data_IF_590145695425
#
_entry.id   IF_590145695425
#
_cell.length_a   1.000
_cell.length_b   1.000
_cell.length_c   1.000
_cell.angle_alpha   90.00
_cell.angle_beta   90.00
_cell.angle_gamma   90.00
#
_symmetry.space_group_name_H-M   'P 1'
#
loop_
_entity.id
_entity.type
_entity.pdbx_description
1 polymer ?
#
# COMPACT_ATOMS: atom_id res chain seq x y z
N UNK A 1 -37.43 -2.30 -4.94
CA UNK A 1 -36.53 -1.88 -5.74
C UNK A 1 -36.24 -2.70 -6.71
N UNK A 2 -35.54 -2.54 -7.58
CA UNK A 2 -35.07 -3.88 -8.54
C UNK A 2 -33.76 -4.40 -7.68
N UNK A 3 -34.21 -5.71 -7.87
CA UNK A 3 -32.78 -6.60 -7.24
C UNK A 3 -31.79 -7.46 -8.03
N UNK A 4 -30.44 -6.88 -7.77
CA UNK A 4 -29.38 -7.69 -8.84
C UNK A 4 -29.01 -9.06 -8.30
N UNK A 5 -29.15 -10.21 -9.23
CA UNK A 5 -28.65 -11.27 -8.94
C UNK A 5 -27.73 -11.37 -9.89
N UNK A 6 -26.50 -12.43 -8.83
CA UNK A 6 -25.54 -13.15 -9.12
C UNK A 6 -25.80 -14.44 -9.76
N UNK A 7 -24.93 -15.29 -10.71
CA UNK A 7 -25.45 -16.38 -10.79
C UNK A 7 -23.86 -16.66 -10.85
N UNK A 8 -23.15 -18.02 -10.03
CA UNK A 8 -21.99 -18.81 -10.56
C UNK A 8 -21.52 -19.91 -11.02
N UNK A 9 -21.03 -20.24 -11.51
CA UNK A 9 -20.92 -21.46 -12.12
C UNK A 9 -19.62 -22.43 -11.02
N UNK A 10 -19.73 -23.53 -9.87
CA UNK A 10 -19.42 -23.77 -9.23
C UNK A 10 -18.19 -25.39 -9.86
N UNK A 11 -16.84 -25.04 -9.04
CA UNK A 11 -16.38 -26.65 -9.25
C UNK A 11 -15.90 -26.87 -8.10
N UNK A 12 -16.43 -27.57 -7.24
CA UNK A 12 -15.84 -27.63 -5.56
C UNK A 12 -15.01 -28.73 -5.53
N UNK A 13 -14.16 -29.52 -7.18
CA UNK A 13 -13.08 -30.01 -6.79
C UNK A 13 -11.77 -29.69 -6.75
N UNK A 14 -11.78 -28.06 -7.70
CA UNK A 14 -11.12 -27.15 -7.40
C UNK A 14 -10.97 -26.22 -6.67
N UNK A 15 -12.35 -26.23 -5.84
CA UNK A 15 -12.60 -24.55 -5.36
C UNK A 15 -12.67 -23.83 -6.02
N UNK A 16 -13.35 -23.66 -7.01
CA UNK A 16 -13.08 -22.35 -8.10
C UNK A 16 -14.60 -22.27 -8.46
N UNK A 17 -14.81 -21.02 -8.26
CA UNK A 17 -15.97 -20.13 -8.63
C UNK A 17 -15.83 -19.02 -9.30
N UNK A 18 -16.76 -19.36 -10.80
CA UNK A 18 -16.14 -18.60 -11.73
C UNK A 18 -17.86 -17.71 -11.91
N UNK A 19 -17.67 -16.04 -11.65
CA UNK A 19 -19.63 -15.56 -12.25
C UNK A 19 -19.93 -15.67 -13.65
N UNK A 20 -20.94 -16.70 -13.36
CA UNK A 20 -21.36 -16.99 -14.87
C UNK A 20 -22.71 -15.60 -15.40
N UNK A 21 -23.41 -15.12 -14.86
CA UNK A 21 -24.22 -13.93 -15.39
C UNK A 21 -24.44 -13.28 -13.86
N UNK A 22 -25.03 -12.11 -14.32
CA UNK A 22 -25.71 -10.94 -13.65
C UNK A 22 -26.49 -10.33 -14.27
N UNK A 23 -27.67 -10.39 -13.41
CA UNK A 23 -29.45 -10.18 -13.89
C UNK A 23 -29.58 -9.35 -12.93
N UNK A 24 -30.56 -7.70 -14.14
CA UNK A 24 -31.25 -7.23 -13.16
C UNK A 24 -31.79 -6.58 -14.26
N UNK A 25 -33.61 -6.57 -13.59
CA UNK A 25 -34.28 -6.11 -14.58
C UNK A 25 -34.06 -7.36 -15.76
N UNK A 26 -34.54 -6.35 -16.45
CA UNK A 26 -34.74 -7.00 -18.23
C UNK A 26 -33.49 -7.26 -18.50
N UNK A 27 -32.36 -6.67 -17.76
CA UNK A 27 -30.90 -6.82 -18.48
C UNK A 27 -30.19 -8.05 -18.07
N UNK A 28 -29.47 -8.95 -18.85
CA UNK A 28 -28.36 -10.26 -18.27
C UNK A 28 -26.87 -9.35 -18.86
N UNK A 29 -26.24 -9.95 -17.59
CA UNK A 29 -24.51 -9.80 -18.47
C UNK A 29 -23.98 -11.58 -18.35
N UNK A 30 -23.79 -12.03 -19.37
CA UNK A 30 -23.41 -13.46 -18.98
C UNK A 30 -21.66 -13.15 -19.62
N UNK A 31 -20.90 -14.54 -18.64
CA UNK A 31 -19.67 -13.93 -18.52
C UNK A 31 -18.94 -15.62 -19.16
N UNK A 32 -17.88 -15.70 -20.04
CA UNK A 32 -17.40 -16.57 -20.65
C UNK A 32 -15.68 -17.13 -20.18
N UNK A 33 -15.76 -18.05 -19.81
CA UNK A 33 -14.36 -18.28 -19.39
C UNK A 33 -13.53 -19.13 -20.40
N UNK A 34 -12.12 -19.39 -20.43
CA UNK A 34 -11.39 -20.18 -20.88
C UNK A 34 -10.65 -21.11 -19.81
N UNK A 35 -9.51 -21.66 -20.42
CA UNK A 35 -8.37 -22.31 -19.56
C UNK A 35 -7.63 -21.32 -19.42
N UNK A 36 -6.31 -21.29 -18.48
CA UNK A 36 -5.05 -20.30 -18.40
C UNK A 36 -3.73 -21.40 -17.91
N UNK A 37 -2.76 -20.67 -18.39
CA UNK A 37 -2.05 -21.44 -18.34
C UNK A 37 -0.99 -21.47 -17.04
N UNK A 38 -0.91 -20.17 -16.05
CA UNK A 38 -0.38 -19.69 -15.06
C UNK A 38 -1.43 -20.07 -13.95
N UNK A 39 -2.15 -21.34 -13.70
CA UNK A 39 -3.06 -21.96 -12.73
C UNK A 39 -2.73 -21.38 -11.26
N UNK A 40 -3.49 -20.12 -10.93
CA UNK A 40 -3.26 -20.50 -9.21
C UNK A 40 -3.59 -21.41 -8.26
N UNK A 41 -2.82 -21.80 -7.36
CA UNK A 41 -3.02 -22.44 -6.19
C UNK A 41 -3.14 -21.49 -4.82
N UNK A 42 -4.13 -21.77 -4.01
CA UNK A 42 -4.27 -21.55 -2.76
C UNK A 42 -4.85 -23.33 -1.84
N UNK A 43 -4.55 -22.79 -0.36
CA UNK A 43 -5.18 -23.24 0.21
C UNK A 43 -5.65 -22.45 1.50
N UNK A 44 -7.07 -22.40 1.77
CA UNK A 44 -7.70 -22.01 2.89
C UNK A 44 -8.60 -22.87 3.87
N UNK A 45 -8.10 -22.93 5.26
CA UNK A 45 -8.50 -23.44 6.27
C UNK A 45 -9.04 -25.31 6.14
N UNK A 46 -7.34 -25.30 4.83
CA UNK A 46 -7.56 -26.79 4.65
C UNK A 46 -7.84 -27.40 3.19
N UNK A 47 -9.23 -26.71 2.57
CA UNK A 47 -9.58 -26.38 1.46
C UNK A 47 -8.94 -25.82 0.26
N UNK A 48 -8.99 -26.65 -0.94
CA UNK A 48 -8.06 -26.30 -1.84
C UNK A 48 -8.98 -25.26 -2.69
N UNK A 49 -8.41 -23.97 -3.20
CA UNK A 49 -8.53 -23.28 -4.29
C UNK A 49 -7.34 -23.15 -5.11
N UNK A 50 -8.14 -22.55 -6.73
CA UNK A 50 -7.43 -22.79 -7.76
C UNK A 50 -8.60 -21.62 -8.47
N UNK A 51 -7.09 -21.02 -9.58
CA UNK A 51 -7.41 -20.44 -10.23
C UNK A 51 -7.10 -20.97 -11.41
N UNK A 52 -7.67 -22.06 -12.26
CA UNK A 52 -7.87 -22.08 -13.79
C UNK A 52 -8.48 -21.71 -14.89
N UNK A 53 -9.40 -20.69 -14.39
CA UNK A 53 -10.14 -19.93 -15.50
C UNK A 53 -9.57 -18.79 -15.80
N UNK A 54 -9.71 -18.01 -16.77
CA UNK A 54 -9.41 -16.36 -17.09
C UNK A 54 -10.84 -15.91 -17.96
N UNK A 55 -11.51 -14.53 -17.76
CA UNK A 55 -12.69 -14.63 -18.72
C UNK A 55 -12.14 -14.17 -20.08
N UNK A 56 -13.00 -14.64 -21.08
CA UNK A 56 -12.82 -14.67 -22.66
C UNK A 56 -13.56 -14.16 -22.84
N UNK A 57 -14.43 -13.56 -22.87
CA UNK A 57 -15.77 -13.33 -23.62
C UNK A 57 -16.69 -12.47 -22.48
N UNK A 58 -17.58 -11.41 -22.36
CA UNK A 58 -18.61 -10.66 -22.29
C UNK A 58 -19.68 -10.16 -22.96
N UNK A 59 -21.21 -11.09 -22.91
CA UNK A 59 -21.87 -10.61 -23.69
C UNK A 59 -23.32 -10.34 -22.77
N UNK A 60 -23.59 -9.13 -23.12
CA UNK A 60 -24.84 -8.42 -22.47
C UNK A 60 -25.95 -8.44 -23.25
N UNK A 61 -27.49 -8.66 -22.64
CA UNK A 61 -28.37 -8.79 -23.19
C UNK A 61 -29.30 -7.87 -22.53
N UNK A 62 -30.76 -7.44 -23.28
CA UNK A 62 -31.87 -6.71 -22.90
C UNK A 62 -32.92 -7.74 -23.35
N UNK A 63 -33.87 -7.87 -22.70
CA UNK A 63 -35.18 -8.08 -23.84
C UNK A 63 -34.98 -9.75 -24.02
N UNK A 64 -33.61 -10.12 -23.85
CA UNK A 64 -33.39 -12.02 -24.08
C UNK A 64 -32.62 -11.41 -25.70
N UNK A 65 -32.30 -10.03 -25.81
CA UNK A 65 -31.49 -9.70 -27.43
C UNK A 65 -30.04 -9.14 -27.08
N UNK A 66 -29.02 -10.32 -27.65
CA UNK A 66 -28.13 -9.46 -27.80
C UNK A 66 -27.89 -8.18 -28.13
N UNK A 67 -26.90 -7.01 -27.29
CA UNK A 67 -26.92 -5.87 -27.26
C UNK A 67 -25.64 -5.92 -27.76
N UNK A 68 -24.69 -6.35 -26.79
CA UNK A 68 -23.26 -5.68 -27.57
C UNK A 68 -22.13 -7.08 -26.55
N UNK A 69 -20.84 -7.05 -27.43
CA UNK A 69 -20.01 -8.80 -27.20
C UNK A 69 -19.04 -7.98 -26.93
N UNK A 70 -18.60 -8.22 -25.57
CA UNK A 70 -16.70 -7.57 -25.30
C UNK A 70 -15.67 -9.04 -25.52
N UNK A 71 -14.82 -9.06 -26.30
CA UNK A 71 -13.72 -10.02 -26.19
C UNK A 71 -12.64 -9.78 -25.86
N UNK A 72 -11.73 -10.67 -25.34
CA UNK A 72 -10.90 -10.13 -24.81
C UNK A 72 -9.83 -11.34 -25.09
N UNK A 73 -8.85 -10.43 -25.45
CA UNK A 73 -7.34 -11.24 -25.99
C UNK A 73 -6.07 -11.05 -24.84
N UNK A 74 -5.44 -12.06 -24.53
CA UNK A 74 -4.50 -12.16 -23.49
C UNK A 74 -2.96 -12.83 -24.18
N UNK A 75 -1.95 -12.20 -23.43
CA UNK A 75 -0.53 -12.33 -24.23
C UNK A 75 -0.41 -13.63 -22.90
N UNK A 76 0.82 -14.21 -22.86
CA UNK A 76 1.68 -14.95 -22.08
C UNK A 76 3.17 -14.32 -21.48
N UNK A 77 3.56 -13.56 -21.08
CA UNK A 77 4.66 -13.39 -21.04
C UNK A 77 4.90 -12.27 -19.78
N UNK A 78 6.23 -12.48 -19.32
CA UNK A 78 6.67 -11.86 -17.25
C UNK A 78 6.99 -13.22 -17.46
N UNK A 79 8.35 -13.16 -15.62
CA UNK A 79 8.89 -13.98 -15.23
C UNK A 79 8.47 -14.42 -13.80
N UNK A 80 7.43 -15.09 -13.74
CA UNK A 80 7.23 -15.90 -14.35
C UNK A 80 5.99 -15.46 -15.12
N UNK A 81 5.88 -16.53 -16.23
CA UNK A 81 4.92 -16.28 -17.08
C UNK A 81 3.54 -16.30 -16.53
N UNK A 82 3.02 -14.62 -16.84
CA UNK A 82 1.34 -14.82 -16.75
C UNK A 82 0.43 -14.31 -17.75
N UNK A 83 -1.04 -14.37 -17.85
CA UNK A 83 -1.73 -14.08 -18.63
C UNK A 83 -2.09 -12.61 -18.27
N UNK A 84 -2.01 -11.57 -19.55
CA UNK A 84 -1.79 -10.11 -19.24
C UNK A 84 -2.93 -9.72 -20.46
N UNK A 85 -3.90 -9.44 -20.28
CA UNK A 85 -4.73 -8.87 -21.05
C UNK A 85 -4.29 -7.87 -22.00
N UNK A 86 -4.14 -7.94 -23.68
CA UNK A 86 -3.91 -7.03 -24.49
C UNK A 86 -4.75 -6.42 -24.79
N UNK A 87 -5.87 -6.70 -25.50
CA UNK A 87 -7.06 -6.16 -26.10
C UNK A 87 -8.28 -6.66 -25.32
N UNK A 88 -9.37 -5.34 -25.33
CA UNK A 88 -10.81 -5.81 -24.99
C UNK A 88 -11.27 -5.37 -26.69
N UNK A 89 -12.39 -6.49 -27.91
CA UNK A 89 -12.60 -5.34 -28.88
C UNK A 89 -14.22 -5.59 -28.30
N UNK A 90 -15.14 -4.42 -28.66
CA UNK A 90 -16.70 -4.58 -28.30
C UNK A 90 -17.51 -4.39 -29.48
N UNK A 91 -18.25 -4.94 -29.57
CA UNK A 91 -18.77 -5.51 -31.13
C UNK A 91 -20.23 -5.41 -30.91
N UNK A 92 -21.09 -4.83 -31.52
CA UNK A 92 -22.56 -4.81 -31.54
C UNK A 92 -22.85 -5.08 -33.25
N UNK A 93 -24.03 -6.23 -32.71
CA UNK A 93 -24.69 -6.84 -34.14
C UNK A 93 -23.30 -7.23 -35.01
N UNK A 94 -22.08 -7.79 -34.32
CA UNK A 94 -21.03 -8.08 -35.72
C UNK A 94 -20.80 -6.72 -36.18
N UNK A 95 -20.59 -5.77 -35.99
CA UNK A 95 -19.69 -4.86 -36.10
C UNK A 95 -19.19 -4.29 -34.92
N UNK A 96 -17.83 -3.96 -34.98
CA UNK A 96 -17.35 -3.65 -34.10
C UNK A 96 -16.18 -2.38 -34.01
N UNK A 97 -16.01 -1.93 -32.92
CA UNK A 97 -15.03 -0.54 -32.75
C UNK A 97 -13.50 -1.17 -32.85
N UNK A 98 -12.67 -0.38 -32.75
CA UNK A 98 -11.70 -0.55 -33.01
C UNK A 98 -11.27 -1.30 -31.69
N UNK A 99 -10.26 -1.92 -30.92
CA UNK A 99 -9.82 -2.90 -29.88
C UNK A 99 -9.40 -1.70 -28.88
N UNK A 100 -9.68 -2.09 -27.59
CA UNK A 100 -9.10 -1.17 -26.24
C UNK A 100 -7.87 -2.17 -26.56
N UNK A 101 -6.39 -1.42 -26.46
CA UNK A 101 -5.42 -2.02 -26.29
C UNK A 101 -4.59 -1.26 -25.19
N UNK A 102 -3.72 -2.84 -24.36
CA UNK A 102 -3.63 -2.75 -23.37
C UNK A 102 -1.52 -3.02 -23.40
N UNK A 103 -1.03 -1.77 -23.21
CA UNK A 103 0.23 -1.85 -23.43
C UNK A 103 1.17 -2.69 -21.55
N UNK A 104 2.12 -3.43 -21.73
CA UNK A 104 2.53 -4.09 -20.50
C UNK A 104 4.00 -3.98 -20.61
N UNK A 105 4.33 -3.09 -19.46
CA UNK A 105 5.77 -2.49 -19.16
C UNK A 105 6.59 -3.98 -19.11
N UNK A 106 7.71 -4.15 -19.96
CA UNK A 106 7.98 -5.52 -20.12
C UNK A 106 9.36 -5.22 -18.76
N UNK A 107 9.86 -6.51 -18.47
CA UNK A 107 10.79 -6.77 -17.31
C UNK A 107 11.92 -6.18 -18.05
N UNK A 108 12.71 -5.17 -17.81
CA UNK A 108 13.93 -5.10 -17.98
C UNK A 108 14.93 -6.09 -17.10
N UNK A 109 15.94 -6.94 -18.28
CA UNK A 109 16.61 -7.18 -17.57
C UNK A 109 17.60 -6.38 -16.64
N UNK A 110 17.45 -6.23 -15.73
CA UNK A 110 17.75 -5.35 -14.32
C UNK A 110 18.75 -6.61 -13.65
N UNK A 111 20.14 -6.65 -13.93
CA UNK A 111 21.32 -6.66 -13.43
C UNK A 111 21.39 -6.10 -12.23
N UNK A 112 21.56 -6.52 -11.11
CA UNK A 112 21.20 -5.63 -9.66
C UNK A 112 22.40 -4.43 -9.52
N UNK A 113 23.29 -3.99 -10.27
CA UNK A 113 24.42 -2.96 -10.69
C UNK A 113 23.44 -1.82 -10.95
N UNK A 114 22.56 -2.02 -12.54
CA UNK A 114 22.44 -0.52 -13.17
C UNK A 114 21.94 0.57 -12.18
N UNK A 115 20.68 -0.14 -11.34
CA UNK A 115 20.38 0.75 -10.51
C UNK A 115 20.69 1.01 -8.93
N UNK A 116 21.66 0.97 -8.93
CA UNK A 116 22.42 0.53 -7.48
C UNK A 116 22.50 1.60 -6.71
N UNK A 117 22.06 2.00 -5.51
CA UNK A 117 22.51 3.07 -4.58
C UNK A 117 23.77 3.02 -4.09
N UNK A 118 24.73 3.74 -4.64
CA UNK A 118 25.98 3.67 -3.57
C UNK A 118 26.35 5.12 -2.96
N UNK A 119 27.14 4.95 -1.81
CA UNK A 119 26.90 5.82 -0.74
C UNK A 119 28.40 5.75 0.20
N UNK A 120 29.03 6.48 0.65
CA UNK A 120 30.47 6.44 1.40
C UNK A 120 29.39 6.20 3.02
N UNK A 121 28.31 6.58 3.12
CA UNK A 121 27.52 6.44 5.25
C UNK A 121 27.85 5.18 5.23
N UNK A 122 28.60 5.81 6.50
CA UNK A 122 29.60 4.95 7.21
C UNK A 122 30.71 3.64 6.81
N UNK A 123 31.13 4.26 5.77
CA UNK A 123 32.70 3.76 5.26
C UNK A 123 33.58 3.73 6.77
N UNK A 124 34.65 3.04 5.98
CA UNK A 124 35.87 2.56 7.20
C UNK A 124 36.32 4.03 7.47
N UNK A 125 37.12 4.04 8.94
CA UNK A 125 37.58 5.48 8.75
C UNK A 125 37.26 6.50 8.59
N UNK A 126 35.93 6.41 8.18
CA UNK A 126 35.17 8.23 7.96
C UNK A 126 33.72 8.23 8.91
N UNK A 127 34.73 9.38 9.81
CA UNK A 127 34.00 10.56 10.72
C UNK A 127 32.68 11.32 9.75
N UNK A 128 32.66 11.47 8.82
CA UNK A 128 31.74 12.26 7.90
C UNK A 128 30.05 12.18 9.01
N UNK A 129 29.88 10.98 9.10
CA UNK A 129 28.62 10.75 9.05
C UNK A 129 28.63 10.65 10.83
N UNK A 130 29.28 11.09 11.86
CA UNK A 130 29.13 10.99 13.02
C UNK A 130 29.77 9.62 13.82
N UNK A 131 31.09 8.65 12.90
CA UNK A 131 31.58 7.32 13.12
C UNK A 131 30.69 6.59 13.55
N UNK A 132 29.86 5.73 12.47
CA UNK A 132 28.91 4.29 12.46
C UNK A 132 29.16 3.16 11.70
N UNK A 133 31.00 2.80 12.25
CA UNK A 133 31.05 1.53 11.68
C UNK A 133 32.22 1.04 12.79
N UNK A 134 32.00 1.22 14.04
CA UNK A 134 32.77 0.83 15.24
C UNK A 134 31.55 0.00 15.97
N UNK A 135 32.06 -1.12 16.63
CA UNK A 135 31.60 -2.23 17.67
C UNK A 135 30.02 -2.09 17.63
N UNK A 136 29.44 -1.31 18.31
CA UNK A 136 28.35 -0.63 18.62
C UNK A 136 27.91 0.34 18.12
N UNK A 137 28.35 0.39 16.76
CA UNK A 137 27.03 1.59 15.77
C UNK A 137 26.75 0.34 15.15
N UNK A 138 27.59 0.41 14.20
CA UNK A 138 26.74 -0.85 12.64
C UNK A 138 26.42 -1.59 13.03
N UNK A 139 25.56 -2.12 13.80
CA UNK A 139 25.23 -3.02 14.32
C UNK A 139 23.59 -2.56 14.06
N UNK A 140 23.21 -1.25 14.10
CA UNK A 140 21.98 -0.40 14.12
C UNK A 140 22.14 -0.01 12.26
N UNK A 141 22.55 -0.26 11.94
CA UNK A 141 22.09 -0.11 9.68
C UNK A 141 21.12 -0.68 10.16
N UNK A 142 19.78 0.04 9.54
CA UNK A 142 18.70 -0.54 9.32
C UNK A 142 17.84 0.23 8.12
N UNK A 143 17.05 -0.25 7.27
CA UNK A 143 16.46 0.64 6.13
C UNK A 143 15.06 0.20 6.93
N UNK A 144 14.18 1.68 6.52
CA UNK A 144 12.97 2.07 7.41
C UNK A 144 12.43 3.12 7.04
N UNK A 145 11.49 3.11 6.52
CA UNK A 145 10.08 4.30 5.86
C UNK A 145 10.37 5.13 6.92
N UNK A 146 10.91 6.41 7.20
CA UNK A 146 11.18 7.32 8.58
C UNK A 146 9.60 8.35 7.93
N UNK A 147 10.21 8.85 6.96
CA UNK A 147 8.57 9.81 6.29
C UNK A 147 7.73 9.47 5.77
N UNK A 148 7.37 8.11 5.87
CA UNK A 148 6.23 7.48 5.39
C UNK A 148 5.86 8.13 3.67
N UNK A 149 7.12 7.52 2.46
CA UNK A 149 7.29 8.45 1.37
C UNK A 149 6.72 7.53 0.58
N UNK A 150 6.91 6.04 1.30
CA UNK A 150 6.86 4.50 0.30
C UNK A 150 8.40 4.07 0.14
N UNK A 151 9.49 4.85 0.54
CA UNK A 151 10.66 4.11 0.43
C UNK A 151 11.42 4.08 1.59
N UNK A 152 12.23 3.16 1.87
CA UNK A 152 13.07 2.89 2.82
C UNK A 152 13.95 3.93 3.02
N UNK A 153 14.07 4.39 4.05
CA UNK A 153 15.25 5.09 4.67
C UNK A 153 16.44 4.52 5.36
N UNK A 154 17.58 5.34 5.08
CA UNK A 154 18.69 4.99 5.77
C UNK A 154 19.06 5.04 7.49
N UNK A 155 18.53 4.52 8.47
CA UNK A 155 18.54 4.76 9.96
C UNK A 155 19.44 4.28 10.47
N UNK A 156 20.28 4.67 11.42
CA UNK A 156 21.65 4.37 12.13
C UNK A 156 22.21 4.64 13.67
N UNK A 157 23.09 4.31 14.31
CA UNK A 157 23.15 5.02 15.24
C UNK A 157 24.53 5.24 14.86
N UNK A 158 25.10 6.41 15.49
CA UNK A 158 26.70 6.81 15.32
C UNK A 158 26.97 7.50 16.66
N UNK A 159 28.17 8.32 17.04
CA UNK A 159 28.92 8.83 18.06
C UNK A 159 27.81 10.03 18.28
N UNK A 160 27.33 10.67 17.11
CA UNK A 160 26.78 11.68 17.54
C UNK A 160 25.05 11.62 17.69
N UNK A 161 24.42 10.17 18.28
CA UNK A 161 23.36 9.59 18.04
C UNK A 161 22.24 9.31 16.93
N UNK A 162 21.34 9.27 16.83
CA UNK A 162 20.54 8.22 15.76
C UNK A 162 20.87 9.50 14.70
N UNK A 163 21.10 8.69 13.48
CA UNK A 163 20.90 9.58 11.90
C UNK A 163 20.04 8.45 11.28
N UNK A 164 19.57 10.11 10.41
CA UNK A 164 18.47 8.82 9.07
C UNK A 164 18.71 10.06 7.94
N UNK A 165 19.00 9.24 6.90
CA UNK A 165 18.60 9.97 5.37
C UNK A 165 17.77 9.03 4.59
N UNK A 166 17.23 10.07 4.10
CA UNK A 166 16.25 9.88 3.87
C UNK A 166 16.22 9.68 1.86
N UNK A 167 15.82 7.97 1.71
CA UNK A 167 15.68 7.67 -0.19
C UNK A 167 14.84 8.93 -0.35
N UNK A 168 15.24 9.07 -1.88
CA UNK A 168 14.54 9.35 -2.77
C UNK A 168 14.45 8.26 -4.17
N UNK A 169 14.62 7.20 -3.48
CA UNK A 169 14.39 5.58 -4.53
C UNK A 169 16.06 5.50 -5.85
N UNK A 170 16.78 6.82 -5.64
CA UNK A 170 17.93 6.67 -6.47
C UNK A 170 19.38 7.21 -5.45
N UNK A 171 19.05 7.88 -4.77
CA UNK A 171 20.31 8.38 -3.33
C UNK A 171 19.72 8.48 -1.70
N UNK A 172 20.71 8.63 -1.06
CA UNK A 172 20.30 9.26 0.09
C UNK A 172 20.73 10.60 0.33
N UNK A 173 20.06 11.40 0.14
CA UNK A 173 20.87 12.98 0.07
C UNK A 173 20.39 13.70 1.17
N UNK A 174 19.42 13.25 2.07
CA UNK A 174 18.44 14.37 3.14
C UNK A 174 18.89 13.39 4.46
N UNK A 175 19.74 14.18 5.45
CA UNK A 175 19.90 13.98 6.76
C UNK A 175 19.39 14.57 7.89
N UNK A 176 18.27 13.86 8.62
CA UNK A 176 18.41 14.38 9.69
C UNK A 176 18.98 13.68 11.42
N UNK A 177 19.25 14.63 12.31
CA UNK A 177 20.30 14.11 12.95
C UNK A 177 19.77 14.25 14.15
N UNK A 178 19.55 13.05 15.50
CA UNK A 178 19.65 13.49 17.12
C UNK A 178 20.46 12.93 17.84
N UNK A 179 20.47 13.82 18.96
CA UNK A 179 21.35 13.38 20.07
C UNK A 179 21.20 12.12 21.06
N UNK A 180 19.93 11.54 20.37
CA UNK A 180 19.47 10.02 21.32
C UNK A 180 20.47 8.88 20.59
N UNK A 181 20.66 8.19 22.18
CA UNK A 181 21.93 7.68 22.28
C UNK A 181 23.60 7.61 21.79
N UNK A 182 23.80 9.15 21.43
CA UNK A 182 24.92 9.61 21.33
C UNK A 182 26.13 9.43 22.47
N UNK A 183 27.18 9.27 21.82
CA UNK A 183 28.07 8.96 22.79
C UNK A 183 28.23 10.13 24.00
N UNK A 184 28.52 9.49 25.37
CA UNK A 184 28.26 10.39 26.66
C UNK A 184 26.85 10.98 26.92
N UNK A 185 25.76 10.79 26.05
CA UNK A 185 24.40 11.23 26.09
C UNK A 185 23.97 11.02 27.11
N UNK A 186 23.20 11.49 28.39
CA UNK A 186 22.53 11.11 29.48
C UNK A 186 20.93 11.65 29.35
N UNK A 187 20.92 12.43 28.29
CA UNK A 187 19.69 13.34 28.29
C UNK A 187 18.00 12.45 27.70
N UNK A 188 18.52 11.21 27.52
CA UNK A 188 17.28 10.00 27.28
C UNK A 188 17.63 9.04 27.89
N UNK A 189 18.15 8.85 28.46
CA UNK A 189 18.98 7.89 30.29
C UNK A 189 19.06 6.72 30.01
N UNK A 190 20.58 7.21 29.35
CA UNK A 190 21.43 6.51 28.72
C UNK A 190 21.38 5.51 28.19
N UNK A 191 21.37 5.10 26.73
CA UNK A 191 20.90 4.33 25.83
C UNK A 191 22.61 3.62 25.16
N UNK A 192 24.08 3.94 24.80
CA UNK A 192 24.80 4.08 24.75
C UNK A 192 26.09 3.15 25.27
N UNK A 193 25.26 2.57 26.32
CA UNK A 193 26.01 1.19 26.57
C UNK A 193 25.72 0.20 26.01
N UNK A 194 26.73 -1.22 26.69
CA UNK A 194 26.50 -2.63 26.31
C UNK A 194 25.40 -3.25 26.19
N UNK A 195 24.37 -3.18 27.24
CA UNK A 195 23.01 -3.59 27.13
C UNK A 195 21.94 -2.69 27.13
N UNK A 196 22.19 -1.91 26.76
CA UNK A 196 21.08 -0.46 25.56
C UNK A 196 21.34 -0.29 24.46
N UNK A 197 22.58 -0.14 24.17
CA UNK A 197 22.73 0.08 22.78
C UNK A 197 22.15 -0.76 21.39
N UNK A 198 21.91 -1.90 21.87
CA UNK A 198 21.70 -3.24 21.55
C UNK A 198 20.10 -3.52 21.06
N UNK A 199 19.52 -2.33 21.88
CA UNK A 199 17.74 -2.61 21.95
C UNK A 199 16.95 -1.22 21.18
N UNK A 200 17.92 -1.38 19.95
CA UNK A 200 16.53 0.10 19.32
C UNK A 200 15.28 -0.75 18.58
N UNK A 201 14.21 -0.02 18.44
CA UNK A 201 13.37 -0.40 18.01
C UNK A 201 12.98 0.53 16.72
N UNK A 202 11.79 0.57 16.19
CA UNK A 202 11.54 1.21 14.95
C UNK A 202 9.75 0.96 15.11
N UNK A 203 8.58 2.01 15.52
CA UNK A 203 7.34 1.49 15.43
C UNK A 203 6.74 2.73 15.76
N UNK A 204 5.85 2.68 15.30
CA UNK A 204 4.59 3.81 15.09
C UNK A 204 3.83 3.61 16.54
N UNK A 205 4.19 4.34 17.62
CA UNK A 205 3.36 3.60 18.80
C UNK A 205 2.87 4.55 19.40
N UNK A 206 2.22 5.83 18.36
CA UNK A 206 1.47 6.39 18.84
C UNK A 206 0.03 6.92 17.73
N UNK A 207 0.05 6.20 16.67
CA UNK A 207 -0.61 5.32 15.88
C UNK A 207 -1.02 6.48 14.74
N UNK A 208 -0.15 7.69 14.68
CA UNK A 208 0.17 8.90 13.77
C UNK A 208 0.47 8.30 12.22
N UNK A 209 1.05 7.42 11.83
CA UNK A 209 1.25 6.96 11.01
C UNK A 209 3.06 7.06 10.48
N UNK A 210 3.94 7.25 10.86
CA UNK A 210 5.09 8.10 11.22
C UNK A 210 6.05 6.75 11.77
N UNK A 211 7.02 6.13 11.47
CA UNK A 211 7.82 5.43 12.63
C UNK A 211 8.60 6.07 13.60
N UNK A 212 8.28 6.14 14.95
CA UNK A 212 8.87 6.18 15.99
C UNK A 212 10.13 5.67 16.09
N UNK A 213 11.19 6.26 17.02
CA UNK A 213 12.39 5.46 17.65
C UNK A 213 12.07 5.09 18.98
N UNK A 214 12.19 4.16 19.31
CA UNK A 214 12.19 3.82 20.47
C UNK A 214 13.48 2.67 21.08
N UNK A 215 13.83 2.75 22.86
CA UNK A 215 14.91 2.37 22.84
C UNK A 215 14.89 1.99 24.47
N UNK A 216 15.92 0.53 24.35
CA UNK A 216 15.97 0.56 26.24
C UNK A 216 17.09 1.82 26.56
N UNK A 217 16.87 1.89 28.11
CA UNK A 217 18.18 2.95 29.19
C UNK A 217 18.19 2.15 29.96
N UNK A 218 18.89 2.97 30.77
CA UNK A 218 19.25 2.59 32.43
C UNK A 218 18.12 3.12 33.06
N UNK A 219 17.14 3.39 32.23
CA UNK A 219 15.96 4.53 33.06
C UNK A 219 14.52 4.03 33.12
N UNK A 220 14.93 2.61 31.82
CA UNK A 220 14.26 2.16 30.68
C UNK A 220 13.90 2.39 29.96
N UNK A 221 12.17 2.00 28.73
CA UNK A 221 12.24 2.31 27.83
C UNK A 221 12.13 3.66 27.38
N UNK A 222 12.29 4.42 26.27
CA UNK A 222 12.19 5.32 25.50
C UNK A 222 11.37 5.45 24.60
N UNK A 223 10.31 6.46 23.71
CA UNK A 223 9.79 6.22 22.87
C UNK A 223 9.89 8.20 22.51
N UNK A 224 10.44 8.07 21.39
CA UNK A 224 10.88 9.63 20.69
C UNK A 224 10.11 9.74 19.27
N UNK A 225 8.87 10.76 19.26
CA UNK A 225 7.83 11.01 18.35
C UNK A 225 8.57 11.69 17.37
N UNK A 226 8.36 10.68 16.10
CA UNK A 226 8.72 11.14 14.69
C UNK A 226 7.65 12.20 14.31
N UNK A 227 7.22 13.26 14.67
CA UNK A 227 6.16 14.25 14.15
C UNK A 227 6.49 14.62 12.63
N UNK A 228 6.94 14.08 11.75
CA UNK A 228 7.16 14.14 10.69
C UNK A 228 5.86 14.52 9.63
N UNK A 229 5.94 15.86 9.25
CA UNK A 229 4.58 16.17 8.83
C UNK A 229 4.69 15.87 7.53
N UNK A 230 3.91 14.91 7.04
CA UNK A 230 3.15 14.44 5.55
C UNK A 230 2.72 15.70 4.67
N UNK A 231 3.07 15.66 3.66
CA UNK A 231 3.02 16.47 2.11
C UNK A 231 1.22 16.08 1.95
N UNK A 232 0.54 16.36 2.86
CA UNK A 232 -1.34 16.24 2.68
C UNK A 232 -1.76 17.72 2.04
N UNK A 233 -2.84 17.55 1.16
CA UNK A 233 -3.73 18.68 0.47
C UNK A 233 -4.59 19.17 1.53
N UNK A 234 -4.10 20.18 2.52
CA UNK A 234 -4.95 20.52 3.45
C UNK A 234 -6.12 21.72 3.17
N UNK A 235 -5.94 22.87 1.95
CA UNK A 235 -7.40 22.87 1.04
C UNK A 235 -6.71 23.35 -0.26
N UNK A 236 -8.47 23.29 -0.88
CA UNK A 236 -8.23 23.78 -2.62
C UNK A 236 -9.28 25.13 -1.98
N UNK A 237 -8.54 26.24 -3.11
CA UNK A 237 -9.33 27.61 -3.46
C UNK A 237 -9.44 27.50 -4.65
N UNK A 238 -10.71 27.83 -5.09
CA UNK A 238 -10.87 27.74 -6.36
C UNK A 238 -10.99 29.46 -6.89
N UNK A 239 -10.96 29.46 -8.30
CA UNK A 239 -11.02 30.92 -8.73
C UNK A 239 -12.14 31.79 -8.47
N UNK A 240 -13.02 31.47 -7.62
CA UNK A 240 -14.21 32.10 -6.82
C UNK A 240 -13.88 32.57 -5.26
N UNK A 241 -12.92 32.04 -5.13
CA UNK A 241 -12.33 32.65 -3.94
C UNK A 241 -12.74 31.33 -2.63
N UNK A 242 -13.71 30.36 -3.13
CA UNK A 242 -14.20 29.47 -2.32
C UNK A 242 -13.64 28.43 -1.96
N UNK A 243 -13.48 28.25 -0.52
CA UNK A 243 -12.28 27.31 0.28
C UNK A 243 -12.68 25.90 0.56
N UNK A 244 -12.19 24.99 0.02
CA UNK A 244 -12.14 23.83 1.12
C UNK A 244 -11.24 23.28 1.41
N UNK A 245 -11.20 22.94 2.66
CA UNK A 245 -10.63 22.28 3.66
C UNK A 245 -10.67 20.75 3.87
N UNK A 246 -9.41 19.59 3.59
CA UNK A 246 -9.85 18.47 4.06
C UNK A 246 -9.15 18.43 5.37
N UNK A 247 -9.46 17.50 5.91
CA UNK A 247 -8.72 17.28 7.38
C UNK A 247 -8.82 15.80 7.68
N UNK A 248 -8.25 15.14 7.91
CA UNK A 248 -7.69 13.76 7.99
C UNK A 248 -7.57 13.18 9.26
N UNK A 249 -7.91 11.99 9.79
CA UNK A 249 -7.49 10.72 10.86
C UNK A 249 -7.28 9.64 10.44
N UNK A 250 -5.96 8.77 11.23
CA UNK A 250 -5.60 7.53 11.21
C UNK A 250 -6.86 6.55 11.12
N UNK A 251 -6.33 5.43 10.13
CA UNK A 251 -7.83 4.20 10.34
C UNK A 251 -7.38 3.83 11.80
N UNK A 252 -6.48 4.27 12.88
CA UNK A 252 -6.50 3.31 14.39
C UNK A 252 -7.14 4.91 15.04
N UNK A 253 -7.79 5.72 14.94
CA UNK A 253 -8.77 6.47 15.19
C UNK A 253 -10.12 6.21 15.13
N UNK A 254 -11.03 5.75 16.41
CA UNK A 254 -11.53 4.86 16.38
C UNK A 254 -13.23 6.00 15.79
N UNK A 255 -13.07 7.36 16.17
CA UNK A 255 -13.91 8.34 15.41
C UNK A 255 -13.97 7.84 13.80
N UNK A 256 -13.12 7.68 13.23
CA UNK A 256 -12.91 7.72 11.38
C UNK A 256 -13.28 6.10 11.27
N UNK A 257 -12.77 5.20 12.05
CA UNK A 257 -12.76 3.80 11.90
C UNK A 257 -13.69 3.11 12.50
N UNK A 258 -14.45 1.52 11.93
CA UNK A 258 -14.79 0.24 12.28
C UNK A 258 -13.84 -1.00 12.07
N UNK A 259 -12.89 -1.42 12.41
CA UNK A 259 -12.43 -2.53 12.00
C UNK A 259 -13.47 -3.77 12.26
N UNK A 260 -13.47 -4.48 11.35
CA UNK A 260 -14.14 -5.74 10.79
C UNK A 260 -13.74 -6.89 11.75
N UNK A 261 -14.45 -7.02 12.07
CA UNK A 261 -14.34 -9.10 12.64
C UNK A 261 -14.06 -10.20 11.87
N UNK A 262 -14.30 -10.55 10.49
CA UNK A 262 -14.59 -11.60 10.20
C UNK A 262 -13.84 -11.98 8.52
N UNK A 263 -12.53 -11.44 8.60
CA UNK A 263 -11.33 -11.10 8.40
C UNK A 263 -10.38 -12.62 8.40
N UNK A 264 -10.15 -13.35 7.27
CA UNK A 264 -9.39 -14.70 7.43
C UNK A 264 -8.69 -15.18 6.40
N UNK A 265 -7.41 -15.94 6.73
CA UNK A 265 -6.60 -16.11 6.06
C UNK A 265 -7.25 -16.21 4.31
N UNK A 266 -6.83 -15.32 3.37
CA UNK A 266 -5.65 -14.39 3.37
C UNK A 266 -5.82 -13.28 3.62
N UNK A 267 -7.43 -12.93 3.46
CA UNK A 267 -8.02 -11.33 4.20
C UNK A 267 -8.10 -10.95 5.02
N UNK A 268 -7.62 -10.26 6.18
CA UNK A 268 -7.36 -10.02 7.12
C UNK A 268 -7.73 -8.86 7.52
N UNK A 269 -8.51 -8.55 8.69
CA UNK A 269 -9.09 -7.31 8.55
C UNK A 269 -7.72 -7.02 9.54
N UNK A 270 -8.14 -5.46 8.35
CA UNK A 270 -6.81 -5.02 9.51
C UNK A 270 -7.37 -3.28 9.84
N UNK A 271 -6.49 -2.52 10.94
CA UNK A 271 -6.66 -1.76 11.02
C UNK A 271 -4.62 -0.88 11.70
N UNK A 272 -4.63 0.04 10.21
CA UNK A 272 -3.15 0.73 10.37
C UNK A 272 -3.44 1.93 10.73
N UNK A 273 -2.08 2.97 10.55
CA UNK A 273 -1.94 4.31 10.75
C UNK A 273 -2.23 4.96 9.09
N UNK A 274 -2.92 4.29 8.19
CA UNK A 274 -3.17 4.94 7.58
C UNK A 274 -3.88 5.91 7.45
N UNK A 275 -3.82 7.13 6.78
CA UNK A 275 -4.79 8.47 7.12
C UNK A 275 -5.42 8.31 5.81
N UNK A 276 -6.79 8.66 6.11
CA UNK A 276 -8.26 8.64 5.29
C UNK A 276 -8.53 10.48 5.87
N UNK A 277 -9.29 10.53 4.72
CA UNK A 277 -10.06 12.23 4.97
C UNK A 277 -11.18 11.72 5.91
N UNK A 278 -10.92 12.70 7.26
CA UNK A 278 -12.30 12.45 8.25
C UNK A 278 -13.13 13.59 7.57
N UNK A 279 -12.68 14.58 7.21
CA UNK A 279 -14.01 15.48 6.94
C UNK A 279 -14.02 16.34 5.77
N UNK A 280 -14.56 16.97 5.39
CA UNK A 280 -13.93 17.91 4.35
C UNK A 280 -15.12 19.31 4.13
N UNK A 281 -14.62 20.38 4.57
CA UNK A 281 -15.39 21.83 4.73
C UNK A 281 -14.97 22.38 3.85
N UNK A 282 -16.24 22.79 3.59
CA UNK A 282 -16.42 24.03 2.09
C UNK A 282 -17.49 24.74 2.31
N UNK A 283 -16.52 26.31 2.11
CA UNK A 283 -17.69 27.35 2.35
C UNK A 283 -18.64 27.71 0.76
N UNK A 284 -19.79 27.84 1.30
CA UNK A 284 -20.77 28.15 0.39
C UNK A 284 -20.93 29.34 -0.43
N UNK A 285 -19.99 30.27 -0.19
CA UNK A 285 -20.21 31.26 -0.52
C UNK A 285 -20.99 32.56 -0.27
N UNK A 286 -21.85 32.20 0.34
CA UNK A 286 -22.67 33.27 1.23
C UNK A 286 -22.75 33.26 3.02
N UNK A 287 -21.38 33.00 3.08
CA UNK A 287 -20.99 33.62 4.86
C UNK A 287 -20.41 31.87 5.41
N UNK A 288 -21.59 30.95 5.18
CA UNK A 288 -21.73 29.54 5.28
C UNK A 288 -21.12 28.51 5.40
N UNK A 289 -20.89 27.45 5.76
CA UNK A 289 -19.90 26.08 5.55
C UNK A 289 -20.65 24.73 5.60
N UNK A 290 -20.60 24.31 4.44
CA UNK A 290 -21.02 22.77 4.47
C UNK A 290 -19.79 21.60 4.76
N UNK A 291 -20.17 21.03 5.59
CA UNK A 291 -19.44 19.71 6.24
C UNK A 291 -20.04 18.53 5.85
N UNK A 292 -18.87 17.74 4.86
CA UNK A 292 -19.10 16.47 4.86
C UNK A 292 -18.16 15.62 5.84
N UNK A 293 -18.52 14.93 6.86
CA UNK A 293 -17.93 13.84 7.56
C UNK A 293 -17.94 12.34 6.95
N UNK A 294 -16.78 11.52 7.03
CA UNK A 294 -16.43 10.44 6.48
C UNK A 294 -16.10 9.57 7.89
N UNK A 295 -16.53 7.64 7.79
CA UNK A 295 -16.56 6.87 8.41
C UNK A 295 -16.53 5.59 7.34
N UNK A 296 -15.34 5.30 8.04
CA UNK A 296 -14.24 3.94 7.36
C UNK A 296 -14.58 2.63 8.22
N UNK A 297 -14.94 1.47 7.33
CA UNK A 297 -15.03 0.18 7.99
C UNK A 297 -14.52 -1.10 6.90
N UNK A 298 -14.31 -2.41 8.12
CA UNK A 298 -13.95 -3.08 7.30
C UNK A 298 -12.96 -3.60 6.28
N UNK A 299 -11.91 -2.32 6.35
CA UNK A 299 -10.27 -2.52 5.85
C UNK A 299 -9.71 -4.37 5.92
N UNK A 300 -9.37 -5.13 4.40
CA UNK A 300 -8.72 -6.13 4.79
C UNK A 300 -7.44 -5.73 4.28
N UNK A 301 -6.40 -6.65 4.39
CA UNK A 301 -5.32 -6.46 3.48
C UNK A 301 -5.06 -8.46 2.92
N UNK A 302 -4.54 -8.31 1.91
CA UNK A 302 -4.25 -9.93 1.45
C UNK A 302 -2.88 -9.94 1.69
N UNK A 303 -2.79 -11.10 2.62
CA UNK A 303 -1.59 -11.36 2.98
C UNK A 303 -0.31 -12.68 2.40
N UNK A 304 -0.93 -12.90 0.79
CA UNK A 304 -0.29 -13.84 -0.01
C UNK A 304 0.19 -13.80 -1.21
#
# INVERSE_FOLDING_TARGET
>A
GNAISYVYNENNANGEYTLSSINYADSLIGLTYEGRSDVSTSYQAGSKLRQTKRLSNITTYVNNNIVRTYDLEYQYYSTPKKSQLISIKECVNGQCLPKTEFDWQKDIDNSWQVNAIITDICANESGNYGVCNDDDNYKHIRFIDMNSDGKSDLVYRSDQGIQVHYSDGTSFNRRQSSSICANESRNHGVCNDSDNYNYMFYTDVNGDGNMDICNRADLGIRCHDNAQIHSKLRSITNGFNIKTIINYKPLTNPSVYTKGTNGNYPNIDTQNARQVVSSVVTDNAIGGQSTTTYKYGNAKVNIK
#
